data_IF_002961358603
#
_entry.id   IF_002961358603
#
_cell.length_a   1.000
_cell.length_b   1.000
_cell.length_c   1.000
_cell.angle_alpha   90.00
_cell.angle_beta   90.00
_cell.angle_gamma   90.00
#
_symmetry.space_group_name_H-M   'P 1'
#
loop_
_entity.id
_entity.type
_entity.pdbx_description
1 polymer ?
#
# COMPACT_ATOMS: atom_id res chain seq x y z
N UNK A 1 73.70 20.61 -8.86
CA UNK A 1 73.10 19.94 -7.00
C UNK A 1 72.68 20.95 -6.77
N UNK A 2 71.24 20.82 -6.09
CA UNK A 2 70.26 20.22 -6.54
C UNK A 2 68.64 20.93 -6.83
N UNK A 3 67.64 20.78 -6.89
CA UNK A 3 66.61 21.80 -7.25
C UNK A 3 65.76 21.79 -5.37
N UNK A 4 65.89 22.86 -4.84
CA UNK A 4 64.82 23.01 -3.78
C UNK A 4 63.49 23.06 -3.92
N UNK A 5 63.02 22.18 -3.17
CA UNK A 5 61.68 21.67 -3.40
C UNK A 5 60.68 22.73 -2.73
N UNK A 6 59.78 22.94 -3.69
CA UNK A 6 59.01 24.13 -3.16
C UNK A 6 57.43 23.27 -3.06
N UNK A 7 57.15 22.54 -1.51
CA UNK A 7 55.76 22.48 -1.55
C UNK A 7 54.71 22.56 -1.75
N UNK A 8 53.62 22.34 -2.95
CA UNK A 8 52.73 23.29 -3.01
C UNK A 8 51.76 23.04 -1.32
N UNK A 9 51.00 24.11 -0.74
CA UNK A 9 50.32 24.80 -0.34
C UNK A 9 48.91 23.88 -0.02
N UNK A 10 49.30 22.83 1.39
CA UNK A 10 48.50 22.04 2.26
C UNK A 10 47.42 23.07 2.95
N UNK A 11 47.07 24.53 3.07
CA UNK A 11 46.81 24.98 3.43
C UNK A 11 45.26 25.44 2.18
N UNK A 12 45.37 25.21 1.08
CA UNK A 12 45.01 25.64 -0.30
C UNK A 12 43.69 24.06 0.13
N UNK A 13 43.62 23.06 0.06
CA UNK A 13 43.51 21.91 -0.24
C UNK A 13 42.40 21.84 1.55
N UNK A 14 43.14 22.31 2.75
CA UNK A 14 42.18 22.19 3.49
C UNK A 14 40.71 23.23 3.31
N UNK A 15 41.00 24.07 2.67
CA UNK A 15 40.09 25.37 2.44
C UNK A 15 39.11 24.86 1.12
N UNK A 16 39.64 23.91 0.68
CA UNK A 16 38.52 23.90 -0.78
C UNK A 16 37.48 22.64 -0.04
N UNK A 17 38.24 21.37 0.79
CA UNK A 17 37.44 20.47 1.66
C UNK A 17 36.33 21.32 2.55
N UNK A 18 36.89 22.00 3.41
CA UNK A 18 36.24 22.93 4.46
C UNK A 18 34.94 23.36 3.57
N UNK A 19 34.96 24.12 2.54
CA UNK A 19 33.78 24.53 1.55
C UNK A 19 33.18 23.85 1.43
N UNK A 20 33.78 22.49 0.90
CA UNK A 20 32.60 21.42 0.18
C UNK A 20 31.85 20.69 1.32
N UNK A 21 32.23 20.29 2.18
CA UNK A 21 31.59 20.14 3.58
C UNK A 21 30.96 21.07 3.97
N UNK A 22 30.90 22.55 4.14
CA UNK A 22 29.57 23.33 4.24
C UNK A 22 28.80 23.48 3.77
N UNK A 23 29.13 23.10 1.97
CA UNK A 23 27.96 22.95 1.01
C UNK A 23 27.29 21.64 1.08
N UNK A 24 27.96 20.74 1.44
CA UNK A 24 27.10 19.35 1.69
C UNK A 24 26.37 19.38 2.91
N UNK A 25 26.99 20.04 4.10
CA UNK A 25 25.70 20.08 5.14
C UNK A 25 24.64 20.75 5.05
N UNK A 26 25.64 22.03 4.82
CA UNK A 26 23.85 23.34 4.46
C UNK A 26 22.60 22.76 2.99
N UNK A 27 23.41 21.42 2.47
CA UNK A 27 22.38 20.70 1.32
C UNK A 27 22.06 19.76 2.38
N UNK A 28 22.59 19.17 2.55
CA UNK A 28 21.56 17.85 3.81
C UNK A 28 20.71 18.96 4.87
N UNK A 29 21.15 19.62 5.20
CA UNK A 29 20.43 20.93 5.90
C UNK A 29 18.54 21.17 5.09
N UNK A 30 19.11 21.58 4.06
CA UNK A 30 17.77 22.01 3.29
C UNK A 30 17.25 21.09 2.94
N UNK A 31 17.75 19.77 2.72
CA UNK A 31 17.18 18.82 1.90
C UNK A 31 16.45 17.62 3.09
N UNK A 32 17.13 17.81 4.41
CA UNK A 32 16.15 16.90 5.89
C UNK A 32 15.28 18.13 6.38
N UNK A 33 15.52 19.56 6.39
CA UNK A 33 14.22 20.43 6.47
C UNK A 33 13.28 20.47 5.61
N UNK A 34 13.64 20.45 4.67
CA UNK A 34 12.29 20.07 3.34
C UNK A 34 12.02 18.93 3.54
N UNK A 35 12.37 17.32 3.73
CA UNK A 35 11.38 16.08 4.33
C UNK A 35 10.96 16.16 5.70
N UNK A 36 10.97 17.06 6.30
CA UNK A 36 10.34 17.17 7.81
C UNK A 36 9.61 18.15 7.19
N UNK A 37 9.02 19.21 6.45
CA UNK A 37 8.58 20.18 6.06
C UNK A 37 7.38 19.69 4.95
N UNK A 38 7.97 19.07 3.99
CA UNK A 38 7.21 17.70 3.09
C UNK A 38 6.79 17.09 3.45
N UNK A 39 6.74 16.67 5.14
CA UNK A 39 5.58 15.49 5.36
C UNK A 39 4.29 16.26 5.27
N UNK A 40 3.87 16.64 3.92
CA UNK A 40 2.64 17.15 3.52
C UNK A 40 1.31 15.88 4.20
N UNK A 41 0.56 16.79 4.98
CA UNK A 41 -0.42 15.72 5.94
C UNK A 41 -0.87 15.09 4.88
N UNK A 42 -0.95 13.67 5.65
CA UNK A 42 -2.59 13.02 4.64
C UNK A 42 -3.69 13.89 4.66
N UNK A 43 -4.28 13.77 3.70
CA UNK A 43 -4.84 14.96 3.51
C UNK A 43 -5.99 14.04 4.32
N UNK A 44 -6.64 15.32 5.14
CA UNK A 44 -7.54 14.89 6.31
C UNK A 44 -8.79 15.34 5.42
N UNK A 45 -9.03 13.77 4.62
CA UNK A 45 -10.20 14.11 4.26
C UNK A 45 -11.88 14.64 5.07
N UNK A 46 -12.47 15.69 4.76
CA UNK A 46 -13.04 15.73 5.67
C UNK A 46 -14.45 15.45 4.98
N UNK A 47 -14.54 14.20 6.25
CA UNK A 47 -15.59 13.22 6.18
C UNK A 47 -17.32 14.14 6.44
N UNK A 48 -17.28 15.24 7.11
CA UNK A 48 -18.32 16.19 6.65
C UNK A 48 -19.13 16.23 5.41
N UNK A 49 -18.45 16.37 4.04
CA UNK A 49 -18.21 16.62 3.00
C UNK A 49 -18.94 15.39 2.42
N UNK A 50 -18.22 14.25 2.59
CA UNK A 50 -18.99 12.75 2.08
C UNK A 50 -19.96 12.62 2.99
N UNK A 51 -20.77 12.05 1.80
CA UNK A 51 -21.78 11.13 2.02
C UNK A 51 -21.78 9.72 2.94
N UNK A 52 -22.61 9.63 3.82
CA UNK A 52 -22.42 8.69 5.04
C UNK A 52 -22.31 7.14 4.22
N UNK A 53 -22.74 6.64 3.54
CA UNK A 53 -22.82 5.51 2.69
C UNK A 53 -21.47 5.31 2.09
N UNK A 54 -20.05 6.94 1.94
CA UNK A 54 -19.05 6.45 1.55
C UNK A 54 -17.51 6.48 2.79
N UNK A 55 -17.73 7.18 3.51
CA UNK A 55 -17.31 7.83 4.39
C UNK A 55 -16.08 6.39 5.11
N UNK A 56 -16.47 5.29 5.11
CA UNK A 56 -16.01 3.61 4.70
C UNK A 56 -14.76 3.79 3.79
N UNK A 57 -14.96 4.40 2.72
CA UNK A 57 -13.86 4.53 1.62
C UNK A 57 -12.52 4.82 2.00
N UNK A 58 -12.27 6.14 3.25
CA UNK A 58 -11.39 7.27 3.61
C UNK A 58 -11.20 6.86 4.92
N UNK A 59 -11.22 5.83 5.39
CA UNK A 59 -11.10 5.36 6.57
C UNK A 59 -10.41 3.83 6.41
N UNK A 60 -9.20 3.75 6.93
CA UNK A 60 -8.04 2.48 6.60
C UNK A 60 -8.85 1.07 7.60
N UNK A 61 -9.35 1.44 8.77
CA UNK A 61 -9.89 0.71 9.41
C UNK A 61 -11.22 0.49 9.12
N UNK A 62 -12.15 1.44 8.33
CA UNK A 62 -13.55 0.88 8.14
C UNK A 62 -13.21 0.28 6.87
N UNK A 63 -12.41 0.64 5.73
CA UNK A 63 -12.17 -0.37 4.65
C UNK A 63 -11.60 -1.78 4.75
N UNK A 64 -11.14 -1.82 5.97
CA UNK A 64 -10.63 -3.17 6.56
C UNK A 64 -11.58 -4.05 7.45
N UNK A 65 -12.50 -3.56 8.15
CA UNK A 65 -13.64 -4.02 8.39
C UNK A 65 -14.04 -4.59 7.45
N UNK A 66 -14.48 -3.62 6.36
CA UNK A 66 -15.89 -3.95 5.15
C UNK A 66 -14.93 -5.33 4.61
N UNK A 67 -13.60 -5.17 4.45
CA UNK A 67 -13.33 -6.33 3.80
C UNK A 67 -13.37 -7.67 4.64
N UNK A 68 -13.34 -7.58 5.68
CA UNK A 68 -13.86 -8.81 6.78
C UNK A 68 -15.14 -9.49 6.61
N UNK A 69 -16.26 -8.25 6.50
CA UNK A 69 -17.81 -8.19 6.22
C UNK A 69 -18.00 -8.97 5.36
N UNK A 70 -17.08 -8.60 3.60
CA UNK A 70 -17.28 -9.21 2.34
C UNK A 70 -16.84 -10.78 2.55
N UNK A 71 -15.78 -10.52 2.94
CA UNK A 71 -14.91 -11.97 3.03
C UNK A 71 -16.21 -13.21 3.74
N UNK A 72 -16.47 -12.93 4.70
CA UNK A 72 -17.41 -13.38 5.91
C UNK A 72 -18.74 -13.74 5.21
N UNK A 73 -19.18 -12.74 3.81
CA UNK A 73 -20.46 -13.24 3.35
C UNK A 73 -20.15 -14.15 1.96
N UNK A 74 -18.53 -13.87 1.62
CA UNK A 74 -17.94 -14.64 0.96
C UNK A 74 -18.07 -16.17 0.97
N UNK A 75 -17.49 -16.48 2.57
CA UNK A 75 -17.02 -17.52 2.59
C UNK A 75 -18.81 -18.09 3.06
N UNK A 76 -19.56 -17.32 4.17
CA UNK A 76 -20.94 -18.32 4.11
C UNK A 76 -21.67 -18.54 2.94
N UNK A 77 -21.48 -17.77 1.97
CA UNK A 77 -21.61 -17.86 0.53
C UNK A 77 -21.57 -19.70 -0.16
N UNK A 78 -19.80 -19.40 -0.22
CA UNK A 78 -19.57 -21.26 -0.74
C UNK A 78 -19.44 -21.91 0.09
N UNK A 79 -20.09 -22.22 1.83
CA UNK A 79 -20.49 -23.13 2.41
C UNK A 79 -21.79 -23.43 2.44
N UNK A 80 -23.04 -22.41 2.57
CA UNK A 80 -23.77 -23.00 2.80
C UNK A 80 -25.01 -22.73 1.42
N UNK A 81 -25.81 -23.62 1.51
CA UNK A 81 -27.00 -23.69 0.83
C UNK A 81 -27.94 -21.70 0.89
N UNK A 82 -28.32 -21.56 -0.14
CA UNK A 82 -29.32 -20.11 -0.22
C UNK A 82 -30.07 -20.19 -1.71
N UNK A 83 -30.87 -19.25 -1.74
CA UNK A 83 -31.33 -18.76 -2.98
C UNK A 83 -30.78 -17.78 -3.60
N UNK A 84 -30.61 -18.11 -4.96
CA UNK A 84 -30.19 -17.11 -5.77
C UNK A 84 -31.34 -16.11 -6.31
N UNK A 85 -32.35 -16.98 -6.78
CA UNK A 85 -33.28 -16.30 -7.54
C UNK A 85 -34.51 -17.10 -7.10
N UNK A 86 -35.58 -17.05 -6.34
CA UNK A 86 -36.52 -17.49 -6.03
C UNK A 86 -37.72 -17.33 -6.86
N UNK A 87 -37.63 -16.86 -7.64
CA UNK A 87 -39.01 -16.39 -8.42
C UNK A 87 -38.30 -17.50 -10.18
N UNK A 88 -37.03 -17.67 -10.12
CA UNK A 88 -36.58 -18.64 -11.15
C UNK A 88 -36.16 -20.22 -10.56
N UNK A 89 -36.15 -20.10 -10.06
CA UNK A 89 -35.92 -21.67 -9.10
C UNK A 89 -34.38 -21.60 -9.25
N UNK A 90 -33.28 -20.61 -8.67
CA UNK A 90 -32.38 -20.68 -9.18
C UNK A 90 -31.57 -20.55 -7.39
N UNK A 91 -31.09 -21.81 -7.11
CA UNK A 91 -30.46 -22.32 -5.80
C UNK A 91 -29.12 -22.20 -6.16
N UNK A 92 -28.40 -21.99 -4.39
CA UNK A 92 -26.86 -21.88 -4.50
C UNK A 92 -26.77 -23.07 -4.06
N UNK A 93 -25.87 -23.86 -4.13
CA UNK A 93 -25.31 -25.30 -2.98
C UNK A 93 -23.44 -24.78 -2.56
N UNK A 94 -23.05 -25.39 -1.65
CA UNK A 94 -21.79 -25.21 -1.12
C UNK A 94 -21.07 -25.82 -2.16
N UNK A 95 -19.64 -25.19 -2.64
CA UNK A 95 -18.76 -25.36 -3.47
C UNK A 95 -18.57 -26.58 -3.77
N UNK A 96 -17.93 -27.47 -2.54
CA UNK A 96 -17.69 -29.01 -1.88
C UNK A 96 -18.76 -29.40 -2.86
N UNK A 97 -20.36 -29.33 -2.51
CA UNK A 97 -20.79 -30.79 -3.14
C UNK A 97 -21.39 -29.74 -4.72
N UNK A 98 -21.19 -28.92 -4.92
CA UNK A 98 -20.98 -28.71 -6.69
C UNK A 98 -19.98 -29.48 -7.21
N UNK A 99 -18.54 -29.71 -6.50
CA UNK A 99 -17.83 -29.94 -7.15
C UNK A 99 -17.67 -31.76 -7.47
N UNK A 100 -18.48 -32.33 -6.06
CA UNK A 100 -18.81 -33.31 -6.11
C UNK A 100 -19.84 -34.07 -7.02
N UNK A 101 -20.73 -33.25 -7.25
CA UNK A 101 -21.93 -33.45 -8.14
C UNK A 101 -21.39 -33.32 -9.46
N UNK A 102 -20.48 -32.81 -10.18
CA UNK A 102 -19.88 -32.40 -11.01
C UNK A 102 -18.91 -33.58 -11.53
N UNK A 103 -18.32 -34.34 -10.62
CA UNK A 103 -17.58 -35.46 -10.62
C UNK A 103 -18.20 -36.63 -10.70
N UNK A 104 -18.79 -36.51 -10.32
CA UNK A 104 -20.19 -38.02 -10.20
C UNK A 104 -20.56 -37.88 -11.89
N UNK A 105 -21.25 -36.70 -12.36
CA UNK A 105 -21.93 -36.54 -13.65
C UNK A 105 -20.85 -36.60 -14.69
N UNK A 106 -19.94 -36.25 -14.42
CA UNK A 106 -18.44 -36.97 -15.80
C UNK A 106 -18.03 -38.18 -15.58
N UNK A 107 -17.59 -38.36 -14.39
CA UNK A 107 -17.68 -40.30 -13.92
C UNK A 107 -18.62 -41.21 -14.55
N UNK A 108 -19.84 -40.63 -15.13
CA UNK A 108 -21.13 -41.24 -15.44
C UNK A 108 -21.55 -41.02 -16.59
N UNK A 109 -21.07 -40.10 -17.39
CA UNK A 109 -20.66 -39.94 -18.90
C UNK A 109 -19.75 -40.63 -19.62
N UNK A 110 -18.98 -41.72 -18.93
CA UNK A 110 -17.95 -42.67 -19.84
C UNK A 110 -18.42 -44.21 -19.50
#
# INVERSE_FOLDING_TARGET
>A
MAPDSSAPARSSFALTVGVVLACFLAFVAIVGLSYLKTRTPTIAVDLTKIDAADQWKYSEKDRTARLVELRGKELTASTTYGWVDQSAGTVRLPIDRAMELVVAEQGTKH
#
